data_IF_554990350102
#
_entry.id   IF_554990350102
#
_cell.length_a   1.000
_cell.length_b   1.000
_cell.length_c   1.000
_cell.angle_alpha   90.00
_cell.angle_beta   90.00
_cell.angle_gamma   90.00
#
_symmetry.space_group_name_H-M   'P 1'
#
loop_
_entity.id
_entity.type
_entity.pdbx_description
1 polymer ?
#
# COMPACT_ATOMS: atom_id res chain seq x y z
N UNK A 1 -3.95 26.14 11.41
CA UNK A 1 -4.25 26.26 9.90
C UNK A 1 -2.88 25.10 9.25
N UNK A 2 -2.89 23.64 9.41
CA UNK A 2 -2.61 22.62 8.93
C UNK A 2 -2.31 22.94 7.66
N UNK A 3 -0.98 23.00 7.18
CA UNK A 3 -0.92 23.60 6.11
C UNK A 3 -0.34 21.93 4.81
N UNK A 4 -0.37 21.91 3.75
CA UNK A 4 0.23 20.73 3.17
C UNK A 4 1.74 20.26 3.37
N UNK A 5 2.30 21.21 3.76
CA UNK A 5 3.42 21.13 3.84
C UNK A 5 4.02 20.46 5.61
N UNK A 6 2.98 20.24 6.63
CA UNK A 6 3.15 19.76 7.73
C UNK A 6 2.53 18.91 7.69
N UNK A 7 1.56 18.36 6.97
CA UNK A 7 0.82 17.11 6.75
C UNK A 7 1.84 15.99 5.93
N UNK A 8 2.47 16.50 4.54
CA UNK A 8 2.66 15.68 3.65
C UNK A 8 3.74 14.73 4.62
N UNK A 9 4.79 15.19 5.57
CA UNK A 9 6.18 14.61 6.42
C UNK A 9 5.08 13.56 6.93
N UNK A 10 4.00 14.14 7.88
CA UNK A 10 2.96 12.76 8.93
C UNK A 10 2.87 11.96 7.79
N UNK A 11 2.64 11.49 6.60
CA UNK A 11 1.73 10.70 5.71
C UNK A 11 2.78 10.32 5.75
N UNK A 12 4.32 10.67 5.14
CA UNK A 12 5.20 9.73 4.77
C UNK A 12 5.84 9.11 6.11
N UNK A 13 6.30 9.62 7.39
CA UNK A 13 6.51 9.14 8.00
C UNK A 13 5.16 7.89 8.39
N UNK A 14 3.67 7.91 8.43
CA UNK A 14 3.25 6.68 8.39
C UNK A 14 3.00 5.63 7.38
N UNK A 15 2.96 6.02 6.27
CA UNK A 15 3.54 5.29 5.14
C UNK A 15 5.09 4.47 5.17
N UNK A 16 5.57 5.20 6.06
CA UNK A 16 6.72 4.22 6.01
C UNK A 16 6.91 3.58 7.53
N UNK A 17 5.92 3.62 8.47
CA UNK A 17 5.74 2.56 9.52
C UNK A 17 5.03 1.83 9.35
N UNK A 18 4.38 1.59 8.05
CA UNK A 18 2.78 0.81 8.02
C UNK A 18 3.82 0.04 7.12
N UNK A 19 4.96 0.39 5.96
CA UNK A 19 5.81 -0.63 5.14
C UNK A 19 6.62 -1.63 6.33
N UNK A 20 7.33 -1.30 7.99
CA UNK A 20 7.56 -2.05 8.98
C UNK A 20 7.19 -2.39 9.13
N UNK A 21 5.33 -2.28 9.46
CA UNK A 21 4.63 -3.03 10.20
C UNK A 21 4.15 -4.26 9.35
N UNK A 22 4.58 -4.27 8.05
CA UNK A 22 4.14 -5.76 6.68
C UNK A 22 4.87 -6.21 6.47
N UNK A 23 6.46 -5.67 7.03
CA UNK A 23 7.92 -7.08 7.30
C UNK A 23 7.52 -7.60 8.36
N UNK A 24 6.95 -7.18 9.64
CA UNK A 24 6.98 -7.64 11.06
C UNK A 24 5.72 -8.92 10.62
N UNK A 25 4.68 -8.14 10.29
CA UNK A 25 3.53 -9.00 9.61
C UNK A 25 3.47 -10.48 9.06
N UNK A 26 4.81 -10.48 7.76
CA UNK A 26 4.94 -10.93 6.98
C UNK A 26 5.91 -12.40 8.22
N UNK A 27 6.81 -11.90 9.53
CA UNK A 27 7.71 -12.70 10.07
C UNK A 27 6.84 -13.46 11.45
N UNK A 28 5.20 -13.41 10.93
CA UNK A 28 4.35 -13.74 11.92
C UNK A 28 4.47 -12.77 13.64
N UNK A 29 4.97 -11.60 13.54
CA UNK A 29 5.52 -11.21 15.15
C UNK A 29 4.28 -10.00 15.05
N UNK A 30 3.36 -9.44 14.14
CA UNK A 30 2.42 -8.42 14.00
C UNK A 30 1.01 -9.12 13.75
N UNK A 31 -0.25 -9.12 13.90
CA UNK A 31 -1.19 -8.96 13.65
C UNK A 31 -1.71 -8.38 12.03
N UNK A 32 -2.12 -8.50 10.89
CA UNK A 32 -2.43 -8.21 9.60
C UNK A 32 -3.61 -6.85 9.93
N UNK A 33 -4.15 -6.82 11.35
CA UNK A 33 -5.51 -6.21 11.70
C UNK A 33 -4.63 -4.73 12.43
N UNK A 34 -3.59 -4.61 12.60
CA UNK A 34 -2.85 -3.10 13.13
C UNK A 34 -2.48 -2.74 11.84
N UNK A 35 -1.93 -3.85 11.06
CA UNK A 35 -1.53 -2.77 9.43
C UNK A 35 -2.68 -2.48 8.90
N UNK A 36 -4.14 -3.17 9.00
CA UNK A 36 -4.95 -2.09 8.47
C UNK A 36 -5.23 -1.16 8.91
N UNK A 37 -5.06 -1.39 9.91
CA UNK A 37 -5.83 0.17 10.84
C UNK A 37 -4.58 1.27 10.46
N UNK A 38 -3.69 0.55 10.66
CA UNK A 38 -1.82 2.00 10.19
C UNK A 38 -2.85 2.44 8.47
N UNK A 39 -2.80 1.33 8.01
CA UNK A 39 -3.28 2.34 6.06
C UNK A 39 -4.85 2.80 6.15
N UNK A 40 -5.38 2.26 6.86
CA UNK A 40 -6.75 3.37 7.19
C UNK A 40 -6.61 5.01 7.48
N UNK A 41 -6.01 4.47 8.48
CA UNK A 41 -4.85 6.33 9.15
C UNK A 41 -4.61 6.98 7.98
N UNK A 42 -3.60 6.40 7.23
CA UNK A 42 -3.08 6.36 6.09
C UNK A 42 -3.79 7.10 4.64
N UNK A 43 -4.99 6.69 4.35
CA UNK A 43 -5.71 6.84 3.49
C UNK A 43 -6.82 8.41 4.20
N UNK A 44 -6.97 8.19 5.74
CA UNK A 44 -7.40 9.67 6.09
C UNK A 44 -6.43 10.62 5.93
N UNK A 45 -5.28 10.80 6.31
CA UNK A 45 -4.63 11.74 5.85
C UNK A 45 -4.22 11.94 4.85
N UNK A 46 -4.22 11.28 3.43
CA UNK A 46 -3.94 11.61 1.85
C UNK A 46 -5.51 11.67 1.78
N UNK A 47 -6.41 11.98 2.42
CA UNK A 47 -7.79 12.66 1.55
C UNK A 47 -8.18 13.56 1.79
N UNK A 48 -7.31 14.14 3.44
CA UNK A 48 -7.29 15.63 3.69
C UNK A 48 -5.85 16.49 3.38
N UNK A 49 -4.80 15.50 2.92
CA UNK A 49 -3.91 16.08 1.80
C UNK A 49 -4.24 16.28 0.22
N UNK A 50 -5.18 15.43 -0.23
CA UNK A 50 -5.95 15.82 -1.68
C UNK A 50 -6.93 17.06 -1.09
N UNK A 51 -7.30 17.08 -0.47
CA UNK A 51 -8.68 18.40 -0.01
C UNK A 51 -7.60 20.04 -0.01
N UNK A 52 -6.64 19.67 1.07
CA UNK A 52 -5.66 20.96 0.73
C UNK A 52 -4.62 20.69 -0.71
N UNK A 53 -4.36 20.38 -1.44
CA UNK A 53 -3.67 20.53 -2.57
C UNK A 53 -4.32 20.94 -3.40
N UNK A 54 -5.83 20.40 -3.45
CA UNK A 54 -7.18 21.09 -4.39
C UNK A 54 -7.41 22.87 -3.94
N UNK A 55 -7.16 23.33 -3.03
CA UNK A 55 -6.82 24.63 -2.59
C UNK A 55 -5.79 25.53 -2.73
N UNK A 56 -4.66 24.85 -3.38
CA UNK A 56 -2.86 25.45 -3.12
C UNK A 56 -3.39 26.22 -4.77
N UNK A 57 -3.53 27.68 -4.57
CA UNK A 57 -3.40 28.38 -5.93
C UNK A 57 -2.65 28.35 -7.03
N UNK A 58 -1.69 28.00 -7.38
CA UNK A 58 -0.40 27.87 -7.55
C UNK A 58 -0.66 26.29 -8.62
N UNK A 59 -0.87 26.08 -9.90
CA UNK A 59 -1.22 24.85 -10.60
C UNK A 59 -0.27 23.99 -10.61
N UNK A 60 1.30 24.59 -10.63
CA UNK A 60 2.33 23.72 -10.83
C UNK A 60 2.57 22.67 -9.37
N UNK A 61 2.22 23.71 -7.96
CA UNK A 61 2.32 23.15 -7.02
C UNK A 61 1.66 22.25 -6.30
N UNK A 62 0.29 22.49 -7.21
CA UNK A 62 -1.19 21.47 -7.36
C UNK A 62 -0.43 20.43 -7.63
N UNK A 63 -0.12 20.42 -8.95
CA UNK A 63 0.10 18.89 -9.66
C UNK A 63 1.26 18.02 -8.96
N UNK A 64 2.04 18.71 -8.72
CA UNK A 64 3.39 18.60 -7.74
C UNK A 64 2.84 17.28 -6.31
N UNK A 65 2.10 18.06 -5.69
CA UNK A 65 1.19 17.89 -4.63
C UNK A 65 0.17 16.45 -5.14
N UNK A 66 -0.33 16.49 -6.04
CA UNK A 66 -1.63 15.52 -6.12
C UNK A 66 -0.90 14.60 -7.02
N UNK A 67 -0.09 14.50 -7.63
CA UNK A 67 0.90 13.24 -8.09
C UNK A 67 1.87 12.32 -6.41
N UNK A 68 2.22 13.28 -5.16
CA UNK A 68 2.72 12.90 -4.73
C UNK A 68 1.89 11.75 -3.67
N UNK A 69 0.71 12.73 -3.50
CA UNK A 69 -0.41 12.09 -2.57
C UNK A 69 -0.69 10.75 -3.44
N UNK A 70 -0.69 10.81 -5.00
CA UNK A 70 -0.90 9.12 -5.66
C UNK A 70 0.06 8.71 -5.75
N UNK A 71 1.09 8.95 -5.46
CA UNK A 71 2.17 7.97 -5.25
C UNK A 71 2.23 7.26 -3.76
N UNK A 72 1.78 7.83 -2.87
CA UNK A 72 1.94 7.00 -1.52
C UNK A 72 0.67 6.32 -1.63
N UNK A 73 -0.54 6.94 -2.18
CA UNK A 73 -1.45 5.87 -2.33
C UNK A 73 -1.25 4.64 -3.30
N UNK A 74 -0.73 4.57 -4.41
CA UNK A 74 -0.25 3.16 -5.08
C UNK A 74 0.43 2.59 -3.93
N UNK A 75 1.32 2.98 -3.50
CA UNK A 75 2.26 2.33 -2.25
C UNK A 75 1.15 1.98 -1.16
N UNK A 76 0.30 2.56 -0.29
CA UNK A 76 -0.47 2.15 0.32
C UNK A 76 -1.39 1.00 0.06
N UNK A 77 -1.70 0.91 -1.39
CA UNK A 77 -2.91 -0.30 -1.93
C UNK A 77 -2.17 -1.34 -2.15
N UNK A 78 -0.73 -1.56 -2.49
CA UNK A 78 0.44 -2.08 -2.84
C UNK A 78 0.98 -3.16 -1.61
N UNK A 79 0.95 -1.92 0.28
CA UNK A 79 0.93 -3.09 0.76
C UNK A 79 -0.37 -3.47 1.23
N UNK A 80 -1.13 -2.98 1.04
CA UNK A 80 -2.44 -4.07 1.83
C UNK A 80 -2.80 -4.99 0.92
N UNK A 81 -2.65 -4.81 -0.68
CA UNK A 81 -2.97 -6.58 -1.61
C UNK A 81 -1.44 -7.45 -1.06
N UNK A 82 -0.19 -6.67 -0.25
CA UNK A 82 0.65 -7.91 0.23
C UNK A 82 0.32 -8.73 1.89
N UNK A 83 0.22 -7.35 2.17
CA UNK A 83 -0.82 -8.32 3.42
C UNK A 83 -2.26 -8.75 3.66
N UNK A 84 -3.20 -8.76 2.80
CA UNK A 84 -4.03 -9.64 2.15
C UNK A 84 -3.21 -11.27 2.04
N UNK A 85 -2.53 -10.58 0.92
CA UNK A 85 -2.57 -11.91 0.28
C UNK A 85 -1.41 -13.35 1.50
N UNK A 86 -0.89 -12.50 2.75
CA UNK A 86 0.23 -13.30 3.47
C UNK A 86 -0.76 -13.19 4.45
N UNK A 87 -2.03 -12.58 4.71
CA UNK A 87 -2.95 -12.57 5.53
C UNK A 87 -4.01 -14.34 4.96
N UNK A 88 -4.41 -14.14 3.62
CA UNK A 88 -4.99 -15.43 3.15
C UNK A 88 -3.88 -17.14 3.10
N UNK A 89 -2.58 -16.78 2.66
CA UNK A 89 -1.61 -18.04 3.31
C UNK A 89 -1.83 -18.61 4.50
N UNK A 90 -1.86 -17.30 5.84
CA UNK A 90 -1.76 -17.96 7.27
C UNK A 90 -2.92 -18.65 7.20
N UNK A 91 -4.27 -18.33 6.91
CA UNK A 91 -5.67 -18.59 6.96
C UNK A 91 -5.90 -20.10 6.05
N UNK A 92 -4.95 -20.00 5.27
CA UNK A 92 -5.22 -21.57 4.22
C UNK A 92 -4.47 -22.58 5.56
N UNK A 93 -3.27 -22.00 5.66
CA UNK A 93 -2.15 -22.92 6.56
C UNK A 93 -2.90 -23.11 8.16
N UNK A 94 -3.88 -22.41 8.26
CA UNK A 94 -4.38 -22.63 9.68
C UNK A 94 -5.59 -23.89 9.11
N UNK A 95 -6.05 -23.37 8.02
CA UNK A 95 -7.50 -24.53 7.64
C UNK A 95 -6.87 -25.66 7.38
N UNK A 96 -5.95 -26.08 7.09
CA UNK A 96 -5.06 -27.44 6.41
C UNK A 96 -4.59 -28.11 7.52
N UNK A 97 -4.21 -27.54 8.91
CA UNK A 97 -3.86 -28.05 10.18
C UNK A 97 -4.82 -28.54 10.76
N UNK A 98 -5.98 -27.37 10.77
CA UNK A 98 -7.41 -28.40 11.71
C UNK A 98 -7.94 -29.32 10.73
N UNK A 99 -8.32 -29.40 8.97
CA UNK A 99 -8.54 -30.91 8.33
C UNK A 99 -7.74 -31.55 8.88
N UNK A 100 -6.41 -31.69 9.18
CA UNK A 100 -5.58 -32.56 8.88
C UNK A 100 -5.74 -33.03 10.44
N UNK A 101 -5.79 -32.11 12.15
CA UNK A 101 -6.30 -32.55 12.98
C UNK A 101 -7.72 -33.31 12.95
N UNK A 102 -8.74 -33.38 11.92
CA UNK A 102 -9.64 -33.63 11.76
C UNK A 102 -9.98 -34.97 11.26
N UNK A 103 -8.90 -35.53 10.61
CA UNK A 103 -8.71 -36.49 9.57
C UNK A 103 -7.98 -37.72 10.87
N UNK A 104 -7.43 -36.98 11.87
CA UNK A 104 -6.19 -37.78 12.80
C UNK A 104 -7.37 -38.10 13.68
N UNK A 105 -8.35 -37.56 14.31
CA UNK A 105 -9.33 -37.78 15.46
C UNK A 105 -9.78 -38.91 14.27
N UNK A 106 -10.54 -38.63 13.55
CA UNK A 106 -11.24 -39.73 12.44
C UNK A 106 -10.93 -41.14 12.31
N UNK A 107 -9.21 -40.92 11.96
CA UNK A 107 -8.45 -42.71 12.08
C UNK A 107 -8.08 -43.28 13.12
N UNK A 108 -8.11 -42.35 14.33
CA UNK A 108 -8.21 -42.39 16.07
C UNK A 108 -9.80 -43.27 16.41
N UNK A 109 -10.70 -42.86 16.02
CA UNK A 109 -12.40 -43.47 15.83
C UNK A 109 -12.36 -44.78 15.27
N UNK A 110 -11.79 -44.68 14.21
CA UNK A 110 -12.25 -45.70 13.18
C UNK A 110 -11.20 -47.38 13.54
N UNK A 111 -10.08 -46.90 14.39
CA UNK A 111 -9.36 -48.30 14.71
C UNK A 111 -10.25 -48.62 15.95
N UNK A 112 -10.93 -47.78 16.21
CA UNK A 112 -11.74 -48.69 18.05
C UNK A 112 -13.05 -49.28 17.58
N UNK A 113 -14.11 -49.41 16.50
CA UNK A 113 -15.27 -49.65 16.55
C UNK A 113 -15.44 -50.74 15.28
N UNK A 114 -16.04 -52.21 15.49
CA UNK A 114 -16.32 -53.30 14.82
C UNK A 114 -17.53 -52.65 14.02
N UNK A 115 -18.37 -53.26 12.75
CA UNK A 115 -19.82 -53.05 12.45
C UNK A 115 -20.76 -51.71 12.32
N UNK A 116 -20.58 -50.86 13.68
CA UNK A 116 -20.98 -49.64 13.77
C UNK A 116 -20.06 -48.45 12.62
N UNK A 117 -19.02 -49.32 12.49
CA UNK A 117 -17.63 -48.42 11.39
C UNK A 117 -18.95 -47.96 10.05
N UNK A 118 -19.50 -48.73 9.53
CA UNK A 118 -20.02 -48.97 8.28
C UNK A 118 -21.10 -48.26 7.99
N UNK A 119 -22.16 -47.95 8.96
CA UNK A 119 -22.89 -47.21 9.06
C UNK A 119 -22.52 -46.08 9.25
N UNK A 120 -21.71 -45.66 10.67
CA UNK A 120 -21.03 -44.14 10.34
C UNK A 120 -20.52 -43.96 9.47
N UNK A 121 -20.08 -44.60 8.38
CA UNK A 121 -19.36 -44.62 7.22
C UNK A 121 -20.06 -43.60 6.42
N UNK A 122 -21.87 -44.34 5.80
CA UNK A 122 -22.54 -43.37 4.80
C UNK A 122 -22.80 -42.56 5.02
N UNK A 123 -23.59 -42.19 6.60
CA UNK A 123 -23.72 -40.84 7.19
C UNK A 123 -22.84 -39.69 6.76
N UNK A 124 -21.92 -39.96 7.59
CA UNK A 124 -20.42 -39.17 7.22
C UNK A 124 -20.28 -38.97 5.20
N UNK A 125 -20.44 -39.98 4.59
CA UNK A 125 -20.58 -39.30 3.53
C UNK A 125 -21.56 -38.80 2.64
N UNK A 126 -22.70 -39.38 3.38
CA UNK A 126 -24.05 -38.22 2.93
C UNK A 126 -23.40 -36.65 3.56
N UNK A 127 -22.63 -36.30 5.20
CA UNK A 127 -22.53 -35.00 5.53
C UNK A 127 -21.27 -34.47 4.64
N UNK A 128 -20.35 -35.00 4.27
CA UNK A 128 -19.01 -34.89 3.15
C UNK A 128 -20.14 -33.58 2.17
N UNK A 129 -20.75 -35.19 1.43
CA UNK A 129 -21.45 -34.10 0.14
C UNK A 129 -22.36 -32.98 0.82
N UNK A 130 -23.62 -32.85 1.86
CA UNK A 130 -23.61 -31.55 1.76
C UNK A 130 -22.73 -30.82 2.22
N UNK A 131 -21.57 -30.96 3.47
CA UNK A 131 -20.76 -30.10 3.22
C UNK A 131 -19.81 -29.54 1.79
N UNK A 132 -20.23 -30.47 1.12
CA UNK A 132 -19.11 -30.36 -0.39
C UNK A 132 -20.06 -28.70 -1.17
N UNK A 133 -21.65 -29.02 -0.80
CA UNK A 133 -22.49 -28.34 -1.43
C UNK A 133 -22.50 -27.06 -0.79
N UNK A 134 -21.75 -26.58 0.52
CA UNK A 134 -22.19 -25.34 1.21
C UNK A 134 -20.99 -24.96 1.06
N UNK A 135 -19.70 -25.71 0.47
CA UNK A 135 -18.22 -25.17 0.98
C UNK A 135 -18.33 -24.37 -0.75
N UNK A 136 -18.89 -25.25 -2.14
CA UNK A 136 -18.96 -24.55 -3.34
C UNK A 136 -19.91 -23.67 -3.46
N UNK A 137 -21.11 -23.11 -2.45
CA UNK A 137 -21.67 -21.67 -2.45
C UNK A 137 -20.80 -20.96 -1.96
N UNK A 138 -19.95 -21.58 -0.71
CA UNK A 138 -19.19 -20.30 -0.13
C UNK A 138 -17.96 -19.92 -0.87
N UNK A 139 -17.57 -21.08 -1.85
CA UNK A 139 -16.61 -20.49 -3.11
C UNK A 139 -17.14 -18.60 -3.90
N UNK A 140 -18.32 -19.77 -4.56
CA UNK A 140 -19.03 -18.57 -5.43
C UNK A 140 -19.51 -17.51 -4.19
N UNK A 141 -19.92 -17.09 -3.28
CA UNK A 141 -20.13 -16.18 -2.51
C UNK A 141 -18.91 -15.44 -2.71
N UNK A 142 -17.48 -16.18 -1.89
CA UNK A 142 -16.15 -15.08 -2.50
C UNK A 142 -15.72 -14.58 -3.59
N UNK A 143 -16.21 -15.80 -4.59
CA UNK A 143 -15.64 -15.23 -5.89
C UNK A 143 -16.82 -13.93 -5.89
N UNK A 144 -18.24 -13.58 -5.83
CA UNK A 144 -18.69 -12.77 -6.08
C UNK A 144 -17.82 -11.08 -4.97
N UNK A 145 -17.96 -11.45 -4.17
CA UNK A 145 -17.49 -10.50 -2.94
C UNK A 145 -15.43 -9.84 -3.34
N UNK A 146 -14.78 -10.95 -4.40
CA UNK A 146 -13.61 -10.67 -4.60
C UNK A 146 -13.83 -9.86 -6.15
N UNK A 147 -15.10 -10.50 -7.10
CA UNK A 147 -15.46 -9.22 -8.08
C UNK A 147 -15.42 -7.51 -7.65
N UNK A 148 -16.33 -7.80 -6.90
CA UNK A 148 -16.82 -6.40 -5.95
C UNK A 148 -15.84 -5.47 -5.43
N UNK A 149 -15.18 -6.16 -4.96
CA UNK A 149 -13.84 -5.56 -4.18
C UNK A 149 -12.86 -5.04 -5.87
N UNK A 150 -12.58 -5.57 -6.70
CA UNK A 150 -12.23 -5.19 -7.72
C UNK A 150 -12.60 -4.52 -8.66
N UNK A 151 -13.75 -4.43 -8.77
CA UNK A 151 -15.08 -3.48 -9.45
C UNK A 151 -15.01 -2.05 -8.59
N UNK A 152 -14.73 -1.95 -7.21
CA UNK A 152 -14.60 -0.54 -6.43
C UNK A 152 -13.34 -0.02 -6.41
N UNK A 153 -12.18 -0.92 -6.66
CA UNK A 153 -10.73 -0.58 -7.01
C UNK A 153 -10.46 -0.11 -8.81
N UNK A 154 -11.41 -0.82 -9.15
CA UNK A 154 -11.42 -0.25 -11.04
C UNK A 154 -12.81 1.27 -10.66
N UNK A 155 -13.18 1.18 -9.84
CA UNK A 155 -14.15 2.67 -10.14
C UNK A 155 -13.14 4.02 -9.26
N UNK A 156 -12.40 3.24 -8.25
CA UNK A 156 -11.31 4.33 -7.58
C UNK A 156 -10.13 4.54 -8.50
N UNK A 157 -9.75 3.80 -9.51
CA UNK A 157 -9.04 3.83 -10.26
C UNK A 157 -9.53 4.44 -11.34
N UNK A 158 -10.85 4.40 -12.05
CA UNK A 158 -11.28 5.65 -13.31
C UNK A 158 -11.09 6.69 -13.33
N UNK A 159 -11.23 7.69 -12.21
CA UNK A 159 -10.91 8.73 -11.89
C UNK A 159 -9.23 9.17 -12.68
N UNK A 160 -8.62 7.99 -12.98
CA UNK A 160 -7.46 8.47 -13.76
C UNK A 160 -7.28 8.39 -15.19
N UNK A 161 -8.43 7.90 -15.68
CA UNK A 161 -8.08 8.22 -17.03
C UNK A 161 -8.28 9.53 -17.99
N UNK A 162 -8.51 10.22 -17.02
CA UNK A 162 -9.00 11.64 -17.54
C UNK A 162 -7.54 12.28 -16.70
N UNK A 163 -6.37 12.04 -16.23
CA UNK A 163 -5.15 12.07 -15.71
C UNK A 163 -4.28 11.65 -16.89
N UNK A 164 -4.49 10.56 -17.65
CA UNK A 164 -3.51 9.71 -18.57
C UNK A 164 -3.60 10.34 -19.70
N UNK A 165 -5.05 10.71 -20.11
CA UNK A 165 -4.87 11.50 -21.51
C UNK A 165 -4.11 13.09 -20.94
N UNK A 166 -4.00 13.66 -19.88
CA UNK A 166 -3.51 15.01 -19.53
C UNK A 166 -1.50 14.53 -19.55
N UNK A 167 -1.40 13.07 -18.77
CA UNK A 167 0.06 12.59 -19.21
C UNK A 167 0.87 12.57 -20.20
N UNK A 168 -0.15 12.22 -21.54
CA UNK A 168 0.27 11.69 -22.89
C UNK A 168 0.81 13.11 -23.40
N UNK A 169 0.11 14.27 -23.39
CA UNK A 169 0.89 15.56 -23.54
C UNK A 169 2.00 16.16 -22.51
N UNK A 170 2.55 15.47 -21.50
CA UNK A 170 3.31 16.18 -20.75
C UNK A 170 4.47 15.13 -20.35
N UNK A 171 4.80 13.67 -21.14
CA UNK A 171 5.60 12.99 -20.96
C UNK A 171 7.05 13.53 -22.32
N UNK A 172 6.75 14.48 -22.13
CA UNK A 172 7.71 15.52 -22.68
C UNK A 172 8.82 16.00 -21.80
N UNK A 173 8.67 15.39 -20.63
CA UNK A 173 9.60 16.06 -19.15
C UNK A 173 9.76 15.08 -18.26
N UNK A 174 10.28 14.08 -18.96
CA UNK A 174 11.55 13.27 -18.44
C UNK A 174 12.79 13.63 -17.53
N UNK A 175 12.54 14.74 -17.13
CA UNK A 175 13.87 15.31 -16.72
C UNK A 175 14.29 16.01 -15.20
N UNK A 176 13.09 15.64 -14.58
CA UNK A 176 12.99 16.36 -12.91
C UNK A 176 13.32 15.42 -11.72
N UNK A 177 13.69 14.38 -12.32
CA UNK A 177 14.47 13.46 -11.29
C UNK A 177 15.57 13.29 -11.44
N UNK A 178 16.30 14.05 -12.64
CA UNK A 178 18.02 14.43 -12.18
C UNK A 178 18.14 15.45 -11.51
N UNK A 179 17.28 16.71 -11.72
CA UNK A 179 17.47 17.46 -10.95
C UNK A 179 17.86 18.00 -9.38
N UNK A 180 17.01 17.32 -8.64
CA UNK A 180 16.56 17.28 -7.23
C UNK A 180 17.53 16.73 -6.74
N UNK A 181 18.86 15.97 -7.17
CA UNK A 181 20.03 15.18 -6.55
C UNK A 181 21.00 16.89 -6.68
N UNK A 182 21.54 17.55 -7.84
CA UNK A 182 22.12 18.37 -8.17
C UNK A 182 22.10 19.78 -7.48
N UNK A 183 21.23 20.13 -6.50
CA UNK A 183 20.78 21.24 -6.00
C UNK A 183 21.80 21.59 -4.63
N UNK A 184 22.25 20.87 -4.39
CA UNK A 184 23.26 20.54 -2.95
C UNK A 184 24.70 21.65 -3.70
N UNK A 185 24.87 21.26 -4.86
CA UNK A 185 26.20 22.01 -5.21
C UNK A 185 26.24 23.15 -5.88
N UNK A 186 25.03 23.80 -6.63
CA UNK A 186 25.12 24.68 -7.26
C UNK A 186 24.85 25.63 -6.16
N UNK A 187 24.15 25.56 -4.80
CA UNK A 187 24.34 26.94 -4.08
C UNK A 187 25.83 26.91 -3.67
N UNK A 188 26.37 26.03 -3.62
CA UNK A 188 28.05 26.40 -3.01
C UNK A 188 28.20 26.86 -3.69
N UNK A 189 28.43 26.38 -5.54
CA UNK A 189 29.29 27.68 -6.43
C UNK A 189 29.27 29.01 -6.42
N UNK A 190 27.65 28.97 -5.82
CA UNK A 190 27.10 30.32 -6.32
C UNK A 190 27.87 31.43 -5.20
N UNK A 191 27.73 30.68 -3.99
CA UNK A 191 28.36 31.09 -2.53
C UNK A 191 30.03 31.51 -2.93
N UNK A 192 30.55 30.49 -3.44
CA UNK A 192 32.44 30.77 -3.41
C UNK A 192 32.48 31.55 -4.46
N UNK A 193 31.60 31.73 -6.03
CA UNK A 193 31.54 33.03 -6.74
C UNK A 193 31.40 34.32 -6.49
N UNK A 194 30.29 34.19 -5.71
CA UNK A 194 29.72 35.67 -4.73
C UNK A 194 31.05 35.68 -3.80
N UNK A 195 31.92 35.21 -3.43
CA UNK A 195 33.15 35.52 -2.41
C UNK A 195 34.46 36.13 -3.30
N UNK A 196 34.47 35.25 -4.30
CA UNK A 196 35.62 35.97 -5.51
C UNK A 196 35.47 36.86 -6.10
N UNK A 197 34.07 37.39 -6.48
CA UNK A 197 33.80 38.41 -6.91
C UNK A 197 33.88 39.80 -5.86
N UNK A 198 33.33 39.37 -4.54
CA UNK A 198 33.74 40.38 -3.67
C UNK A 198 35.06 40.67 -3.47
N UNK A 199 36.20 39.87 -3.52
CA UNK A 199 37.52 40.10 -3.21
C UNK A 199 38.58 40.72 -4.44
N UNK A 200 37.58 40.44 -5.46
CA UNK A 200 38.15 40.96 -6.75
C UNK A 200 37.71 42.50 -6.77
N UNK A 201 36.60 43.39 -6.22
CA UNK A 201 36.39 44.63 -6.04
C UNK A 201 36.94 45.19 -4.96
N UNK A 202 36.89 44.50 -4.29
CA UNK A 202 38.15 45.09 -2.70
C UNK A 202 39.29 45.45 -3.17
N UNK A 203 40.30 44.59 -3.97
CA UNK A 203 41.55 44.98 -4.88
C UNK A 203 41.32 45.56 -5.46
N UNK A 204 40.23 46.23 -6.40
CA UNK A 204 40.54 46.99 -7.61
C UNK A 204 39.98 48.29 -6.94
N UNK A 205 39.40 48.53 -5.72
CA UNK A 205 39.30 49.78 -4.96
C UNK A 205 40.40 49.97 -4.47
N UNK A 206 41.08 48.85 -3.69
CA UNK A 206 42.53 49.74 -2.93
C UNK A 206 43.87 50.03 -3.96
N UNK A 207 43.26 49.27 -4.96
CA UNK A 207 44.55 49.94 -6.77
C UNK A 207 43.97 51.44 -6.74
N UNK A 208 43.00 51.27 -6.87
CA UNK A 208 42.63 52.62 -7.63
C UNK A 208 42.57 53.86 -6.74
N UNK A 209 41.91 53.63 -5.34
CA UNK A 209 42.66 54.90 -4.21
C UNK A 209 43.95 54.60 -3.88
#
# INVERSE_FOLDING_TARGET
MTSVNELFPKARKLAYDARQQLSLVRNGSLSPHDLYMSLDELDRQLDSLDRLAAREPKASQRESWKRKVRELREDANLMRKRAERSAREMDAGERRRREREELLTRRRNRRGGGEEGDISNLTDENRSLEQSATMSRDLEMSAAASLDSLKDQRRRLGGIDRVMFAIGDRLNLTDVTMRIIERRDVTDAYLVAAGMVVTLIVIYLCYFL
#
